data_IF_892366277607
#
_entry.id   IF_892366277607
#
_cell.length_a   1.000
_cell.length_b   1.000
_cell.length_c   1.000
_cell.angle_alpha   90.00
_cell.angle_beta   90.00
_cell.angle_gamma   90.00
#
_symmetry.space_group_name_H-M   'P 1'
#
loop_
_entity.id
_entity.type
_entity.pdbx_description
1 polymer ?
#
# COMPACT_ATOMS: atom_id res chain seq x y z
N UNK A 1 26.42 -3.23 -12.23
CA UNK A 1 24.90 -2.97 -12.36
C UNK A 1 23.84 -3.63 -12.18
N UNK A 2 23.05 -4.52 -11.42
CA UNK A 2 22.06 -4.63 -11.73
C UNK A 2 20.34 -4.53 -12.27
N UNK A 3 20.02 -3.61 -13.59
CA UNK A 3 18.94 -3.44 -13.61
C UNK A 3 17.82 -3.78 -12.57
N UNK A 4 17.38 -3.36 -12.02
CA UNK A 4 15.99 -3.75 -10.75
C UNK A 4 15.10 -3.49 -12.14
N UNK A 5 13.68 -3.77 -12.34
CA UNK A 5 12.68 -2.91 -13.02
C UNK A 5 11.66 -3.54 -12.33
N UNK A 6 10.88 -2.43 -12.11
CA UNK A 6 9.19 -3.13 -11.52
C UNK A 6 8.56 -2.94 -12.88
N UNK A 7 8.07 -4.13 -12.69
CA UNK A 7 6.64 -4.00 -13.90
C UNK A 7 5.10 -4.79 -13.24
N UNK A 8 4.33 -4.38 -13.79
CA UNK A 8 3.43 -4.90 -13.39
C UNK A 8 1.96 -4.67 -14.21
N UNK A 9 1.38 -5.64 -14.22
CA UNK A 9 0.17 -5.88 -14.85
C UNK A 9 -0.76 -4.93 -15.05
N UNK A 10 -1.19 -3.98 -15.70
CA UNK A 10 -2.09 -2.86 -16.31
C UNK A 10 -3.55 -3.78 -15.99
N UNK A 11 -4.17 -4.18 -14.47
CA UNK A 11 -4.81 -4.33 -13.97
C UNK A 11 -6.76 -3.70 -14.46
N UNK A 12 -6.25 -2.92 -14.47
CA UNK A 12 -7.31 -1.41 -14.50
C UNK A 12 -7.24 -1.34 -15.79
N UNK A 13 -6.31 -1.09 -16.94
CA UNK A 13 -6.87 -1.52 -18.58
C UNK A 13 -7.63 -2.85 -18.28
N UNK A 14 -7.25 -4.15 -18.21
CA UNK A 14 -7.20 -5.39 -18.39
C UNK A 14 -8.73 -5.56 -17.68
N UNK A 15 -9.54 -4.65 -16.73
CA UNK A 15 -10.45 -5.65 -15.68
C UNK A 15 -10.34 -6.75 -15.15
N UNK A 16 -9.21 -6.66 -14.79
CA UNK A 16 -8.83 -8.30 -13.95
C UNK A 16 -9.57 -8.17 -12.64
N UNK A 17 -9.59 -9.50 -11.91
CA UNK A 17 -10.89 -9.77 -10.95
C UNK A 17 -10.55 -10.58 -9.95
N UNK A 18 -10.65 -10.79 -9.02
CA UNK A 18 -10.57 -11.57 -7.86
C UNK A 18 -11.53 -12.88 -8.36
N UNK A 19 -11.36 -13.72 -9.04
CA UNK A 19 -11.93 -15.03 -9.64
C UNK A 19 -11.29 -15.86 -9.38
N UNK A 20 -9.97 -16.13 -8.77
CA UNK A 20 -8.82 -17.31 -8.73
C UNK A 20 -9.35 -16.90 -7.10
N UNK A 21 -9.14 -18.49 -6.64
CA UNK A 21 -8.23 -19.47 -5.38
C UNK A 21 -6.78 -19.90 -5.55
N UNK A 22 -6.30 -19.45 -4.26
CA UNK A 22 -4.95 -20.20 -3.99
C UNK A 22 -5.06 -20.48 -2.52
N UNK A 23 -4.17 -21.71 -2.69
CA UNK A 23 -4.02 -22.57 -1.33
C UNK A 23 -2.70 -21.43 -0.51
N UNK A 24 -3.41 -21.10 0.28
CA UNK A 24 -2.04 -20.21 1.22
C UNK A 24 -0.81 -21.10 1.76
N UNK A 25 0.11 -20.61 0.86
CA UNK A 25 1.65 -21.45 1.36
C UNK A 25 1.78 -21.15 2.32
N UNK A 26 2.53 -21.53 4.07
CA UNK A 26 3.12 -21.09 5.19
C UNK A 26 4.33 -21.97 5.43
N UNK A 27 5.32 -21.35 5.60
CA UNK A 27 6.71 -21.98 5.53
C UNK A 27 7.03 -23.52 4.64
N UNK A 28 6.73 -23.12 3.21
CA UNK A 28 6.76 -23.86 2.60
C UNK A 28 5.52 -24.57 2.29
N UNK A 29 4.85 -25.14 2.95
CA UNK A 29 3.79 -25.70 3.45
C UNK A 29 2.47 -25.57 2.86
N UNK A 30 1.48 -26.48 2.15
CA UNK A 30 -0.14 -26.12 2.32
C UNK A 30 -0.52 -26.19 2.82
N UNK A 31 -1.82 -24.99 3.13
CA UNK A 31 -2.60 -24.80 4.45
C UNK A 31 -3.58 -25.77 4.01
N UNK A 32 -4.94 -25.97 4.78
CA UNK A 32 -6.60 -25.73 4.19
C UNK A 32 -7.27 -25.03 4.06
N UNK A 33 -6.53 -23.43 4.07
CA UNK A 33 -6.97 -21.70 3.89
C UNK A 33 -7.02 -21.74 1.99
N UNK A 34 -7.60 -21.60 1.74
CA UNK A 34 -7.76 -21.07 0.41
C UNK A 34 -7.83 -19.43 0.23
N UNK A 35 -7.24 -18.35 -0.04
CA UNK A 35 -7.33 -17.36 -0.27
C UNK A 35 -7.65 -16.44 -1.66
N UNK A 36 -8.70 -15.80 -1.84
CA UNK A 36 -8.94 -15.24 -3.04
C UNK A 36 -7.67 -15.25 -4.15
N UNK A 37 -7.61 -15.06 -5.24
CA UNK A 37 -6.63 -14.69 -6.04
C UNK A 37 -7.00 -14.22 -7.00
N UNK A 38 -6.03 -12.75 -7.60
CA UNK A 38 -6.59 -12.08 -8.41
C UNK A 38 -5.90 -12.77 -9.68
N UNK A 39 -6.94 -13.31 -10.65
CA UNK A 39 -6.33 -13.81 -12.10
C UNK A 39 -6.52 -12.54 -12.64
N UNK A 40 -5.54 -12.47 -13.62
CA UNK A 40 -5.12 -11.45 -14.65
C UNK A 40 -5.87 -12.12 -16.32
N UNK A 41 -6.22 -11.07 -16.64
CA UNK A 41 -6.23 -11.38 -18.50
C UNK A 41 -5.34 -10.99 -19.21
N UNK A 42 -5.13 -12.07 -19.99
CA UNK A 42 -4.08 -11.91 -21.26
C UNK A 42 -3.80 -11.14 -21.54
N UNK A 43 -3.27 -9.92 -21.47
CA UNK A 43 -3.62 -8.83 -21.77
C UNK A 43 -2.04 -8.32 -21.69
N UNK A 44 -2.06 -7.82 -23.30
CA UNK A 44 0.12 -7.11 -23.28
C UNK A 44 0.50 -6.03 -22.89
N UNK A 45 -0.57 -5.30 -22.05
CA UNK A 45 -0.14 -3.79 -21.47
C UNK A 45 0.50 -4.18 -19.86
N UNK A 46 1.46 -3.41 -19.76
CA UNK A 46 2.23 -3.15 -18.54
C UNK A 46 2.81 -1.90 -17.94
N UNK A 47 2.28 -1.99 -16.88
CA UNK A 47 2.94 -0.10 -15.94
C UNK A 47 4.29 -0.83 -15.53
N UNK A 48 5.56 0.13 -16.16
CA UNK A 48 6.43 0.27 -15.46
C UNK A 48 6.99 1.40 -14.64
N UNK A 49 6.90 0.82 -13.18
CA UNK A 49 7.48 2.04 -12.21
C UNK A 49 8.83 2.71 -12.40
N UNK A 50 8.88 4.00 -12.97
CA UNK A 50 10.19 4.66 -13.77
C UNK A 50 11.27 4.40 -12.71
N UNK A 51 10.24 4.94 -11.44
CA UNK A 51 11.29 5.35 -10.11
C UNK A 51 11.79 4.43 -9.19
N UNK A 52 11.70 3.29 -9.59
CA UNK A 52 12.32 1.26 -9.56
C UNK A 52 13.60 1.87 -10.38
N UNK A 53 14.01 2.43 -11.34
CA UNK A 53 15.40 2.57 -12.07
C UNK A 53 16.24 3.80 -11.41
N UNK A 54 17.36 3.20 -11.00
CA UNK A 54 18.75 4.06 -10.40
C UNK A 54 18.96 5.50 -11.76
N UNK A 55 18.22 5.19 -12.96
CA UNK A 55 18.25 6.51 -13.37
C UNK A 55 17.22 7.20 -13.44
N UNK A 56 16.38 6.96 -13.31
CA UNK A 56 14.68 7.33 -13.13
C UNK A 56 14.83 9.00 -13.76
N UNK A 57 15.58 9.68 -13.35
CA UNK A 57 15.33 11.26 -13.48
C UNK A 57 16.29 11.57 -14.97
N UNK A 58 16.89 10.30 -15.67
CA UNK A 58 17.61 10.64 -17.41
C UNK A 58 16.42 9.67 -18.19
N UNK A 59 15.91 8.98 -17.57
CA UNK A 59 14.21 8.51 -18.65
C UNK A 59 13.22 9.56 -18.47
N UNK A 60 13.29 10.73 -17.67
CA UNK A 60 11.96 11.49 -17.58
C UNK A 60 12.41 12.60 -18.52
N UNK A 61 13.40 13.03 -18.98
CA UNK A 61 14.17 13.87 -19.63
C UNK A 61 13.94 13.43 -21.02
N UNK A 62 14.28 11.99 -21.41
CA UNK A 62 13.59 11.52 -22.95
C UNK A 62 12.02 10.53 -22.97
N UNK A 63 11.23 10.81 -22.21
CA UNK A 63 9.98 10.31 -21.87
C UNK A 63 9.20 11.17 -22.41
N UNK A 64 7.98 11.33 -23.13
CA UNK A 64 7.38 11.94 -22.89
C UNK A 64 6.79 12.32 -21.38
N UNK A 65 6.38 13.85 -21.53
CA UNK A 65 5.93 14.23 -19.89
C UNK A 65 4.31 14.25 -19.64
N UNK A 66 3.48 13.45 -20.55
CA UNK A 66 2.02 12.37 -20.54
C UNK A 66 2.48 11.44 -19.98
N UNK A 67 3.52 11.25 -20.07
CA UNK A 67 3.86 9.69 -19.27
C UNK A 67 4.26 9.39 -18.19
N UNK A 68 5.00 11.21 -17.55
CA UNK A 68 6.06 11.24 -16.34
C UNK A 68 5.45 11.58 -15.62
N UNK A 69 4.12 13.16 -16.03
CA UNK A 69 3.81 13.84 -15.00
C UNK A 69 2.54 12.92 -14.04
N UNK A 70 2.76 13.78 -12.64
CA UNK A 70 1.94 12.99 -11.75
C UNK A 70 0.96 13.00 -12.25
N UNK A 71 0.08 11.93 -12.20
CA UNK A 71 -1.62 12.19 -11.95
C UNK A 71 -2.06 12.80 -10.81
N UNK A 72 -2.76 13.69 -10.44
CA UNK A 72 -3.68 14.27 -9.03
C UNK A 72 -4.55 13.04 -8.82
N UNK A 73 -4.54 12.28 -7.74
CA UNK A 73 -5.72 11.65 -7.14
C UNK A 73 -6.91 11.96 -6.97
N UNK A 74 -6.36 13.40 -6.41
CA UNK A 74 -7.67 14.13 -5.72
C UNK A 74 -7.49 15.47 -6.38
N UNK A 75 -8.59 15.92 -6.80
CA UNK A 75 -8.54 17.36 -7.66
C UNK A 75 -8.49 18.57 -6.65
N UNK A 76 -9.36 18.28 -5.32
CA UNK A 76 -8.77 19.19 -4.37
C UNK A 76 -7.93 18.56 -3.50
N UNK A 77 -6.43 18.78 -3.43
CA UNK A 77 -5.64 18.04 -2.18
C UNK A 77 -5.72 18.97 -0.92
N UNK A 78 -6.29 20.39 -1.08
CA UNK A 78 -6.60 21.07 0.21
C UNK A 78 -7.76 20.28 0.97
N UNK A 79 -8.84 20.30 0.45
CA UNK A 79 -10.10 19.17 1.21
C UNK A 79 -9.53 18.13 1.36
N UNK A 80 -9.05 17.42 0.77
CA UNK A 80 -8.38 16.04 1.31
C UNK A 80 -7.64 16.03 2.34
N UNK A 81 -6.71 17.06 2.15
CA UNK A 81 -5.89 17.30 2.83
C UNK A 81 -5.81 17.37 4.92
N UNK A 82 -7.30 18.36 4.73
CA UNK A 82 -7.73 18.71 5.52
C UNK A 82 -9.16 17.23 6.20
N UNK A 83 -9.18 16.69 5.60
CA UNK A 83 -10.39 15.28 5.89
C UNK A 83 -9.52 14.24 6.55
N UNK A 84 -8.28 13.94 5.88
CA UNK A 84 -7.30 12.95 6.65
C UNK A 84 -6.19 13.50 8.20
N UNK A 85 -6.31 15.18 8.02
CA UNK A 85 -5.88 15.70 9.29
C UNK A 85 -7.39 15.59 10.50
N UNK A 86 -8.36 15.80 10.01
CA UNK A 86 -9.35 15.35 10.61
C UNK A 86 -9.59 13.81 11.49
N UNK A 87 -9.19 12.99 10.77
CA UNK A 87 -9.66 11.44 10.73
C UNK A 87 -7.89 11.24 12.08
N UNK A 88 -7.34 11.51 10.98
CA UNK A 88 -5.97 11.58 12.39
C UNK A 88 -6.53 12.13 13.49
N UNK A 89 -6.63 13.64 14.34
CA UNK A 89 -7.09 13.89 15.03
C UNK A 89 -8.08 13.07 15.68
N UNK A 90 -8.88 12.47 15.34
CA UNK A 90 -10.46 11.94 15.70
C UNK A 90 -9.80 10.50 16.71
N UNK A 91 -8.72 9.82 15.64
CA UNK A 91 -7.92 8.50 15.91
C UNK A 91 -7.21 8.61 16.95
N UNK A 92 -6.55 9.72 17.21
CA UNK A 92 -5.54 9.80 17.97
C UNK A 92 -6.18 10.48 19.55
N UNK A 93 -7.03 10.88 19.45
CA UNK A 93 -7.72 11.58 20.43
C UNK A 93 -8.48 10.32 21.42
N UNK A 94 -9.04 8.98 20.65
CA UNK A 94 -9.58 8.22 21.09
C UNK A 94 -8.63 7.36 21.18
N UNK A 95 -7.14 7.10 20.49
CA UNK A 95 -6.06 6.14 21.18
C UNK A 95 -5.39 6.88 22.86
N UNK A 96 -5.58 8.33 23.17
CA UNK A 96 -5.29 8.87 23.78
C UNK A 96 -6.09 8.39 25.22
N UNK A 97 -7.52 8.63 24.87
CA UNK A 97 -8.59 8.03 25.67
C UNK A 97 -8.73 6.66 26.14
N UNK A 98 -8.01 6.19 25.24
CA UNK A 98 -7.80 4.78 25.40
C UNK A 98 -6.64 4.58 26.42
N UNK A 99 -5.08 4.54 26.08
CA UNK A 99 -4.05 4.81 26.64
C UNK A 99 -4.69 5.65 28.34
N UNK A 100 -5.49 6.46 28.44
CA UNK A 100 -5.21 7.07 29.96
C UNK A 100 -6.60 6.70 30.89
N UNK A 101 -7.21 5.96 29.88
CA UNK A 101 -8.24 4.96 30.95
C UNK A 101 -7.80 3.80 31.32
N UNK A 102 -6.31 3.00 29.93
CA UNK A 102 -5.67 2.04 30.81
C UNK A 102 -4.97 2.29 31.91
N UNK A 103 -3.75 3.54 31.69
CA UNK A 103 -3.32 4.19 33.09
C UNK A 103 -3.89 4.34 34.25
N UNK A 104 -5.39 4.44 33.86
CA UNK A 104 -6.49 4.84 35.27
C UNK A 104 -6.85 3.73 36.01
N UNK A 105 -6.96 2.27 35.25
CA UNK A 105 -6.81 0.87 35.03
C UNK A 105 -6.18 0.42 35.58
N UNK A 106 -4.56 0.50 35.62
CA UNK A 106 -3.68 -0.57 35.95
C UNK A 106 -2.38 1.07 36.92
N UNK A 107 -2.67 1.30 37.68
CA UNK A 107 -1.96 2.31 38.13
C UNK A 107 -0.56 1.85 38.80
N UNK A 108 -0.04 -0.03 38.43
CA UNK A 108 0.91 -0.26 38.77
C UNK A 108 1.61 -1.12 37.92
N UNK A 109 2.65 0.56 37.07
CA UNK A 109 3.67 -0.11 36.28
C UNK A 109 3.72 -0.92 34.89
N UNK A 110 2.82 -0.99 33.98
CA UNK A 110 2.66 -1.55 33.08
C UNK A 110 4.34 -1.69 32.03
N UNK A 111 4.63 -2.29 32.09
CA UNK A 111 6.52 -2.48 31.43
C UNK A 111 6.48 -2.26 29.62
N UNK A 112 6.89 -1.59 28.99
CA UNK A 112 6.59 -1.60 27.78
C UNK A 112 6.57 -2.39 26.77
N UNK A 113 4.97 -2.58 26.40
CA UNK A 113 4.94 -3.58 25.38
C UNK A 113 5.56 -3.31 24.16
N UNK A 114 6.75 -4.29 23.47
CA UNK A 114 7.47 -3.98 22.45
C UNK A 114 6.65 -4.09 21.29
N UNK A 115 6.69 -3.13 20.23
CA UNK A 115 6.43 -3.01 18.78
C UNK A 115 6.59 -4.50 18.17
N UNK A 116 4.82 -4.84 18.00
CA UNK A 116 4.97 -5.90 17.05
C UNK A 116 5.34 -5.40 15.54
N UNK A 117 6.86 -5.63 15.25
CA UNK A 117 6.86 -5.70 13.66
C UNK A 117 6.27 -6.71 13.30
N UNK A 118 5.27 -6.39 12.16
CA UNK A 118 4.78 -6.67 10.80
C UNK A 118 6.13 -6.38 9.82
#
# INVERSE_FOLDING_TARGET
VRFQINVQHDCVHGKCTVSGRKVRIQECQETSIEDPEFIHKDTEHWVINTHSFHNAHLLRTVLPRHLTAPVPVFMDHMAKHAEFAQTLRETQEAKRAEQKAQRENNPEGGTSKKRKKT
#
